data_IF_780683273336
#
_entry.id   IF_780683273336
#
_cell.length_a   1.000
_cell.length_b   1.000
_cell.length_c   1.000
_cell.angle_alpha   90.00
_cell.angle_beta   90.00
_cell.angle_gamma   90.00
#
_symmetry.space_group_name_H-M   'P 1'
#
loop_
_entity.id
_entity.type
_entity.pdbx_description
1 polymer ?
#
# COMPACT_ATOMS: atom_id res chain seq x y z
N UNK A 1 10.81 15.52 -16.24
CA UNK A 1 10.02 14.95 -15.16
C UNK A 1 8.21 15.21 -15.02
N UNK A 2 7.66 14.42 -14.05
CA UNK A 2 6.45 14.55 -13.94
C UNK A 2 5.90 15.13 -12.64
N UNK A 3 5.32 15.79 -12.63
CA UNK A 3 4.65 16.43 -11.14
C UNK A 3 3.27 16.34 -11.32
N UNK A 4 2.57 15.42 -10.21
CA UNK A 4 0.95 15.20 -10.48
C UNK A 4 0.63 16.01 -9.38
N UNK A 5 -0.41 16.47 -9.88
CA UNK A 5 -0.83 17.90 -8.75
C UNK A 5 -2.68 17.54 -8.44
N UNK A 6 -2.59 18.12 -7.00
CA UNK A 6 -4.59 17.76 -6.76
C UNK A 6 -5.26 18.75 -7.67
N UNK A 7 -5.27 19.58 -8.21
CA UNK A 7 -5.94 20.19 -9.26
C UNK A 7 -5.67 21.15 -10.53
N UNK A 8 -6.26 21.40 -11.24
CA UNK A 8 -6.05 21.96 -12.60
C UNK A 8 -5.25 23.27 -12.17
N UNK A 9 -6.06 23.81 -11.57
CA UNK A 9 -5.97 25.13 -11.09
C UNK A 9 -4.24 25.79 -10.44
N UNK A 10 -4.25 24.34 -9.80
CA UNK A 10 -2.45 24.11 -8.74
C UNK A 10 -1.62 24.10 -10.03
N UNK A 11 -1.96 22.86 -11.04
CA UNK A 11 -1.00 22.32 -11.92
C UNK A 11 -0.70 23.87 -12.82
N UNK A 12 -1.78 24.91 -13.26
CA UNK A 12 -1.22 26.18 -14.39
C UNK A 12 -0.29 27.15 -13.17
N UNK A 13 -0.98 26.97 -11.62
CA UNK A 13 -0.14 28.12 -11.03
C UNK A 13 1.05 27.62 -10.74
N UNK A 14 1.41 26.49 -10.38
CA UNK A 14 2.82 26.13 -10.29
C UNK A 14 3.93 25.70 -11.66
N UNK A 15 2.80 25.78 -12.55
CA UNK A 15 3.78 25.98 -14.07
C UNK A 15 3.83 27.07 -13.94
N UNK A 16 3.41 28.24 -14.02
CA UNK A 16 3.60 29.50 -14.10
C UNK A 16 4.86 29.99 -13.37
N UNK A 17 5.02 29.58 -12.18
CA UNK A 17 5.91 29.49 -10.79
C UNK A 17 7.11 29.17 -11.29
N UNK A 18 7.46 27.62 -11.39
CA UNK A 18 8.55 27.09 -12.13
C UNK A 18 9.29 27.86 -13.10
N UNK A 19 8.55 28.27 -14.24
CA UNK A 19 8.47 29.28 -15.32
C UNK A 19 9.71 30.46 -15.32
N UNK A 20 8.96 31.22 -13.92
CA UNK A 20 9.36 32.04 -13.50
C UNK A 20 10.38 32.09 -12.72
N UNK A 21 11.16 30.76 -12.11
CA UNK A 21 12.24 30.39 -11.73
C UNK A 21 12.79 29.54 -12.74
N UNK A 22 12.99 29.65 -14.05
CA UNK A 22 13.80 29.08 -15.12
C UNK A 22 13.58 28.03 -15.60
N UNK A 23 12.91 27.36 -15.30
CA UNK A 23 12.04 25.85 -15.39
C UNK A 23 11.05 25.76 -16.65
N UNK A 24 11.43 25.07 -17.57
CA UNK A 24 10.80 25.11 -18.68
C UNK A 24 9.26 23.98 -18.48
N UNK A 25 8.18 24.28 -18.02
CA UNK A 25 7.04 23.55 -17.37
C UNK A 25 5.81 24.09 -18.27
N UNK A 26 5.44 22.89 -18.53
CA UNK A 26 3.90 23.07 -19.01
C UNK A 26 2.88 21.94 -18.12
N UNK A 27 1.73 23.14 -17.93
CA UNK A 27 0.48 21.98 -17.60
C UNK A 27 -0.43 20.99 -18.61
N UNK A 28 -0.50 19.96 -18.18
CA UNK A 28 -1.87 19.25 -18.92
C UNK A 28 -2.80 19.03 -18.16
N UNK A 29 -4.13 18.99 -18.75
CA UNK A 29 -5.09 19.08 -18.13
C UNK A 29 -6.02 17.95 -19.16
N UNK A 30 -7.18 17.55 -18.58
CA UNK A 30 -8.19 16.35 -19.06
C UNK A 30 -9.03 17.41 -20.01
N UNK A 31 -8.81 18.54 -20.60
CA UNK A 31 -9.34 19.94 -20.90
C UNK A 31 -8.30 19.36 -22.51
N UNK A 32 -6.82 19.64 -22.32
CA UNK A 32 -6.66 19.45 -23.38
C UNK A 32 -6.69 17.98 -24.60
N UNK A 33 -6.72 18.36 -25.93
CA UNK A 33 -6.85 17.46 -26.80
C UNK A 33 -5.60 16.22 -26.79
N UNK A 34 -6.13 15.67 -27.61
CA UNK A 34 -4.87 14.31 -27.85
C UNK A 34 -3.74 14.86 -28.65
N UNK A 35 -4.03 15.83 -29.43
CA UNK A 35 -2.80 16.34 -30.18
C UNK A 35 -1.77 17.72 -29.48
N UNK A 36 -2.46 17.92 -28.78
CA UNK A 36 -1.67 19.43 -27.74
C UNK A 36 -0.75 18.25 -27.11
N UNK A 37 -1.51 16.99 -26.15
CA UNK A 37 -1.08 16.22 -25.12
C UNK A 37 0.51 15.39 -25.96
N UNK A 38 -0.03 15.01 -27.04
CA UNK A 38 1.47 14.61 -27.92
C UNK A 38 2.60 15.51 -28.41
N UNK A 39 2.10 16.41 -28.48
CA UNK A 39 3.41 17.48 -28.78
C UNK A 39 4.18 18.12 -27.71
N UNK A 40 3.08 18.82 -26.38
CA UNK A 40 3.81 18.34 -24.79
C UNK A 40 4.84 17.37 -24.52
N UNK A 41 4.64 16.58 -24.78
CA UNK A 41 5.00 14.59 -24.71
C UNK A 41 6.60 14.94 -25.28
N UNK A 42 6.22 15.08 -26.80
CA UNK A 42 7.14 15.38 -27.68
C UNK A 42 8.29 16.35 -27.46
N UNK A 43 7.64 17.44 -26.71
CA UNK A 43 8.71 18.55 -26.10
C UNK A 43 9.28 18.21 -25.12
N UNK A 44 8.90 17.04 -24.12
CA UNK A 44 9.20 16.41 -22.68
C UNK A 44 10.79 15.66 -23.32
N UNK A 45 10.43 15.13 -24.31
CA UNK A 45 11.47 13.77 -24.53
C UNK A 45 12.66 14.13 -25.42
N UNK A 46 12.20 15.68 -25.88
CA UNK A 46 13.14 16.51 -26.71
C UNK A 46 14.41 17.31 -25.65
N UNK A 47 14.19 17.12 -24.35
CA UNK A 47 14.82 18.23 -23.77
C UNK A 47 14.12 19.85 -23.69
N UNK A 48 13.09 19.76 -24.09
CA UNK A 48 12.73 21.48 -24.24
C UNK A 48 11.74 21.61 -23.03
N UNK A 49 11.20 20.71 -22.59
CA UNK A 49 10.29 21.16 -21.57
C UNK A 49 11.41 20.02 -20.41
N UNK A 50 11.32 20.87 -18.97
CA UNK A 50 12.08 19.88 -17.81
C UNK A 50 10.93 19.33 -16.88
N UNK A 51 9.24 19.98 -16.74
CA UNK A 51 8.66 18.93 -16.47
C UNK A 51 7.03 19.12 -17.05
N UNK A 52 6.20 18.58 -17.03
CA UNK A 52 5.09 18.78 -16.74
C UNK A 52 4.15 17.96 -15.93
N UNK A 53 3.25 19.24 -15.35
CA UNK A 53 2.51 19.33 -14.27
C UNK A 53 0.85 18.72 -14.91
N UNK A 54 0.10 17.75 -14.37
CA UNK A 54 -0.70 17.01 -15.12
C UNK A 54 -1.66 16.17 -13.25
N UNK A 55 -2.99 16.19 -14.30
CA UNK A 55 -4.09 16.29 -13.18
C UNK A 55 -5.00 14.79 -13.87
N UNK A 56 -4.68 14.04 -13.07
CA UNK A 56 -5.27 12.65 -13.34
C UNK A 56 -5.22 11.87 -15.25
N UNK A 57 -4.76 12.79 -16.10
CA UNK A 57 -4.66 12.62 -17.76
C UNK A 57 -3.61 10.97 -17.58
N UNK A 58 -2.39 11.34 -16.87
CA UNK A 58 -1.55 9.76 -16.76
C UNK A 58 -1.79 8.76 -16.22
N UNK A 59 -3.08 8.36 -15.87
CA UNK A 59 -3.25 7.23 -14.50
C UNK A 59 -3.54 6.05 -16.31
N UNK A 60 -3.92 6.75 -17.46
CA UNK A 60 -4.31 5.52 -18.17
C UNK A 60 -3.65 6.27 -19.74
N UNK A 61 -2.94 4.93 -20.17
CA UNK A 61 -2.81 5.52 -21.95
C UNK A 61 -1.62 6.52 -22.54
N UNK A 62 -0.68 7.10 -21.38
CA UNK A 62 0.55 7.66 -21.87
C UNK A 62 1.46 6.97 -21.20
N UNK A 63 2.66 6.95 -22.04
CA UNK A 63 4.09 6.61 -21.72
C UNK A 63 4.40 6.89 -22.54
N UNK A 64 5.78 7.62 -20.91
CA UNK A 64 7.30 8.78 -21.16
C UNK A 64 8.40 8.04 -20.84
N UNK A 65 9.02 7.21 -21.35
CA UNK A 65 10.09 5.99 -20.65
C UNK A 65 11.13 6.53 -20.02
N UNK A 66 10.93 8.02 -21.27
CA UNK A 66 12.37 8.75 -20.69
C UNK A 66 12.19 9.93 -19.10
N UNK A 67 11.49 9.62 -18.55
CA UNK A 67 11.02 10.35 -17.40
C UNK A 67 12.17 9.80 -16.18
N UNK A 68 12.39 10.52 -15.62
CA UNK A 68 13.87 10.45 -14.35
C UNK A 68 13.20 10.96 -13.23
N UNK A 69 12.54 11.58 -12.98
CA UNK A 69 11.58 12.10 -12.16
C UNK A 69 10.36 12.40 -12.12
N UNK A 70 9.56 12.13 -10.63
CA UNK A 70 8.24 11.90 -10.59
C UNK A 70 8.07 12.72 -9.28
N UNK A 71 7.31 14.06 -8.89
CA UNK A 71 6.60 14.55 -7.98
C UNK A 71 5.24 14.35 -7.70
N UNK A 72 5.13 13.65 -6.50
CA UNK A 72 3.49 13.39 -6.12
C UNK A 72 3.17 14.87 -4.70
N UNK A 73 2.49 15.45 -5.92
CA UNK A 73 1.86 16.48 -4.62
C UNK A 73 0.31 16.24 -4.43
N UNK A 74 -0.16 15.35 -5.28
CA UNK A 74 -1.70 14.98 -4.49
C UNK A 74 -1.80 13.86 -3.92
N UNK A 75 -2.89 14.08 -3.04
CA UNK A 75 -3.49 12.54 -2.22
C UNK A 75 -3.80 11.85 -3.21
N UNK A 76 -3.04 10.90 -3.08
CA UNK A 76 -3.23 9.45 -3.35
C UNK A 76 -4.19 8.66 -2.47
N UNK A 77 -5.53 8.26 -2.89
CA UNK A 77 -6.50 7.48 -1.72
C UNK A 77 -6.08 6.30 -2.05
N UNK A 78 -5.22 5.55 -3.37
CA UNK A 78 -5.15 4.50 -3.02
C UNK A 78 -4.17 3.72 -3.63
N UNK A 79 -3.14 2.87 -2.84
CA UNK A 79 -2.21 2.32 -3.01
C UNK A 79 -2.38 1.63 -4.91
N UNK A 80 -2.98 1.70 -5.11
CA UNK A 80 -3.13 1.04 -6.64
C UNK A 80 -2.48 2.24 -7.68
N UNK A 81 -3.46 3.46 -7.56
CA UNK A 81 -3.16 4.59 -8.08
C UNK A 81 -1.81 5.11 -8.07
N UNK A 82 -1.12 5.09 -6.73
CA UNK A 82 0.13 5.31 -6.29
C UNK A 82 1.14 4.38 -6.66
N UNK A 83 1.42 3.49 -7.22
CA UNK A 83 1.66 2.28 -7.56
C UNK A 83 1.72 2.40 -9.18
N UNK A 84 0.70 2.71 -9.99
CA UNK A 84 0.11 2.92 -11.17
C UNK A 84 1.15 3.92 -11.43
N UNK A 85 1.19 5.45 -10.54
CA UNK A 85 1.60 6.52 -11.35
C UNK A 85 3.21 6.63 -11.07
N UNK A 86 3.93 5.91 -10.09
CA UNK A 86 5.14 5.15 -9.85
C UNK A 86 5.91 4.34 -11.18
N UNK A 87 5.15 3.34 -11.86
CA UNK A 87 5.09 2.62 -12.78
C UNK A 87 5.22 3.42 -14.17
N UNK A 88 5.04 4.51 -14.44
CA UNK A 88 5.55 5.60 -15.34
C UNK A 88 6.57 5.62 -15.09
N UNK A 89 6.99 6.35 -14.06
CA UNK A 89 8.64 6.75 -14.13
C UNK A 89 9.46 5.01 -13.76
N UNK A 90 9.03 4.30 -13.66
CA UNK A 90 10.14 3.02 -13.74
C UNK A 90 10.25 2.45 -14.54
N UNK A 91 9.84 2.77 -16.17
CA UNK A 91 10.13 1.77 -16.87
C UNK A 91 11.81 2.42 -17.80
N UNK A 92 12.30 1.05 -17.89
CA UNK A 92 13.82 1.27 -18.51
C UNK A 92 13.71 2.17 -19.33
N UNK A 93 14.59 3.21 -19.74
CA UNK A 93 15.24 4.22 -20.79
C UNK A 93 16.72 4.18 -20.81
N UNK A 94 17.53 3.88 -22.37
CA UNK A 94 18.79 4.02 -22.31
C UNK A 94 19.54 5.37 -21.72
N UNK A 95 18.75 6.38 -21.55
CA UNK A 95 18.68 7.43 -21.38
C UNK A 95 18.98 8.35 -19.80
N UNK A 96 18.53 6.78 -18.96
CA UNK A 96 18.49 7.11 -17.37
C UNK A 96 18.74 5.87 -16.92
N UNK A 97 19.72 6.00 -15.87
CA UNK A 97 19.83 4.78 -14.63
C UNK A 97 19.49 4.60 -13.29
N UNK A 98 18.87 5.65 -13.12
CA UNK A 98 17.63 5.88 -12.19
C UNK A 98 16.47 6.65 -12.41
N UNK A 99 15.18 6.34 -11.50
CA UNK A 99 13.97 7.26 -11.91
C UNK A 99 14.46 8.26 -10.09
N UNK A 100 14.19 9.20 -10.22
CA UNK A 100 13.99 9.90 -8.58
C UNK A 100 12.38 10.09 -8.51
N UNK A 101 12.09 9.83 -7.40
CA UNK A 101 10.26 9.77 -7.09
C UNK A 101 10.18 10.62 -5.74
N UNK A 102 9.57 11.34 -5.69
CA UNK A 102 9.69 12.82 -4.69
C UNK A 102 7.95 12.79 -4.21
N UNK A 103 7.80 12.26 -2.99
CA UNK A 103 6.35 12.43 -2.66
C UNK A 103 5.91 13.04 -1.34
N UNK A 104 5.32 13.79 -1.35
CA UNK A 104 4.66 14.92 -0.26
C UNK A 104 3.63 13.97 0.94
N UNK A 105 4.00 13.27 1.55
CA UNK A 105 3.24 11.99 2.29
C UNK A 105 2.57 12.72 3.73
N UNK A 106 3.02 14.47 3.54
CA UNK A 106 2.37 15.09 4.36
C UNK A 106 0.77 15.61 4.31
N UNK A 107 0.29 15.29 3.31
CA UNK A 107 -0.88 15.55 2.92
C UNK A 107 -1.79 14.65 2.87
N UNK A 108 -1.55 12.89 3.26
CA UNK A 108 -2.32 11.70 3.10
C UNK A 108 -3.46 11.95 4.07
N UNK A 109 -4.42 11.51 3.91
CA UNK A 109 -5.36 11.18 5.24
C UNK A 109 -5.01 9.39 5.56
N UNK A 110 -4.46 8.92 4.87
CA UNK A 110 -4.41 7.37 4.80
C UNK A 110 -2.90 6.91 4.27
N UNK A 111 -2.20 7.51 5.49
CA UNK A 111 -1.03 7.17 5.46
C UNK A 111 -0.47 5.80 5.50
N UNK A 112 -0.92 5.28 6.15
CA UNK A 112 -0.80 3.58 6.56
C UNK A 112 -0.70 3.02 5.11
N UNK A 113 -1.07 3.37 4.34
CA UNK A 113 -1.12 2.86 2.79
C UNK A 113 0.14 2.87 2.21
N UNK A 114 1.47 3.46 2.77
CA UNK A 114 2.32 4.04 1.98
C UNK A 114 3.50 3.15 2.10
N UNK A 115 3.23 2.54 3.26
CA UNK A 115 4.15 0.94 3.46
C UNK A 115 3.35 -0.36 2.55
N UNK A 116 2.46 -0.37 2.81
CA UNK A 116 1.91 -1.25 1.62
C UNK A 116 1.92 -1.14 0.44
N UNK A 117 1.65 -0.65 0.23
CA UNK A 117 2.49 0.19 -1.70
C UNK A 117 3.80 0.04 -2.04
N UNK A 118 4.70 0.30 -1.35
CA UNK A 118 6.13 0.48 -1.32
C UNK A 118 6.96 -0.88 -1.22
N UNK A 119 6.26 -1.61 -0.26
CA UNK A 119 6.85 -3.07 0.32
C UNK A 119 5.75 -4.23 0.16
N UNK A 120 4.64 -4.03 -0.41
CA UNK A 120 3.98 -5.13 -0.90
C UNK A 120 3.52 -5.69 0.46
N UNK A 121 3.21 -5.43 1.63
CA UNK A 121 2.94 -6.29 2.96
C UNK A 121 1.17 -5.80 3.18
N UNK A 122 0.96 -7.38 2.65
CA UNK A 122 -0.80 -6.90 2.56
C UNK A 122 -0.96 -8.08 3.84
N UNK A 123 0.16 -7.89 5.27
CA UNK A 123 -0.32 -8.67 6.25
C UNK A 123 -1.33 -7.72 7.36
N UNK A 124 -1.59 -6.70 6.88
CA UNK A 124 -2.30 -5.92 7.47
C UNK A 124 -1.97 -5.36 9.46
N UNK A 125 -0.89 -6.10 9.53
CA UNK A 125 -0.08 -6.00 10.84
C UNK A 125 0.73 -4.68 10.86
N UNK A 126 -0.03 -4.28 12.17
CA UNK A 126 0.47 -2.93 12.17
C UNK A 126 1.80 -2.63 12.94
N UNK A 127 2.93 -3.79 13.70
CA UNK A 127 3.70 -4.07 14.16
C UNK A 127 4.86 -4.22 12.79
N UNK A 128 4.72 -5.03 11.76
CA UNK A 128 5.49 -5.38 10.86
C UNK A 128 5.02 -4.12 9.64
N UNK A 129 4.65 -3.31 9.59
CA UNK A 129 4.68 -1.71 8.96
C UNK A 129 5.42 -1.09 9.86
N UNK A 130 5.09 -0.67 10.95
CA UNK A 130 6.04 -0.56 12.18
C UNK A 130 7.67 -0.84 11.88
N UNK A 131 7.90 -1.51 11.64
CA UNK A 131 9.36 -2.72 11.76
C UNK A 131 9.86 -2.14 10.00
N UNK A 132 8.72 -2.02 9.17
CA UNK A 132 9.35 -2.06 7.58
C UNK A 132 9.70 -0.60 7.37
N UNK A 133 9.17 0.66 8.41
CA UNK A 133 9.56 1.50 8.47
C UNK A 133 10.54 2.17 9.14
N UNK A 134 11.46 1.27 10.28
CA UNK A 134 12.59 1.59 10.88
C UNK A 134 13.50 1.24 10.40
N UNK A 135 13.84 0.06 9.13
CA UNK A 135 14.91 -0.24 8.55
C UNK A 135 15.02 0.46 7.22
N UNK A 136 16.16 0.57 7.21
CA UNK A 136 15.92 1.03 6.11
C UNK A 136 16.09 -0.28 4.80
N UNK A 137 15.27 -0.19 4.39
CA UNK A 137 14.79 -1.27 3.15
C UNK A 137 15.76 -1.01 2.02
N UNK A 138 16.32 -1.74 1.22
CA UNK A 138 16.82 -2.20 -0.16
C UNK A 138 16.14 -3.10 -0.29
N UNK A 139 14.90 -2.38 -1.34
CA UNK A 139 13.98 -3.59 -1.95
C UNK A 139 15.18 -4.69 -2.71
N UNK A 140 14.39 -5.77 -3.40
CA UNK A 140 14.63 -6.33 -3.88
C UNK A 140 15.49 -5.76 -5.38
N UNK A 141 16.76 -5.57 -5.40
CA UNK A 141 17.54 -4.44 -6.55
C UNK A 141 18.30 -3.35 -5.96
N UNK A 142 18.60 -2.27 -6.75
CA UNK A 142 19.26 -0.76 -6.59
C UNK A 142 18.39 0.19 -6.24
N UNK A 143 16.99 -0.26 -5.53
CA UNK A 143 16.09 1.01 -4.91
C UNK A 143 15.95 0.84 -3.41
N UNK A 144 16.03 2.42 -3.58
CA UNK A 144 16.50 2.91 -2.17
C UNK A 144 15.63 3.50 -1.31
N UNK A 145 14.77 3.54 -0.50
CA UNK A 145 13.60 4.45 -0.03
C UNK A 145 14.11 4.91 1.63
N UNK A 146 13.83 6.28 1.47
CA UNK A 146 14.16 7.63 2.18
C UNK A 146 13.18 7.94 2.92
N UNK A 147 12.80 8.15 4.31
CA UNK A 147 11.47 8.90 4.87
C UNK A 147 12.21 10.03 5.64
N UNK A 148 11.55 11.53 5.67
CA UNK A 148 11.87 12.16 6.50
C UNK A 148 11.16 12.11 7.63
N UNK A 149 11.55 12.23 8.65
CA UNK A 149 11.24 12.36 10.20
C UNK A 149 10.02 12.63 10.73
N UNK A 150 9.36 13.60 10.13
CA UNK A 150 8.25 14.14 9.70
C UNK A 150 7.31 13.22 9.44
N UNK A 151 7.58 12.49 8.17
CA UNK A 151 7.05 11.83 7.35
C UNK A 151 7.09 10.64 7.74
N UNK A 152 7.75 10.13 8.69
CA UNK A 152 7.83 8.85 9.33
C UNK A 152 6.30 8.92 10.53
N UNK A 153 6.91 9.89 11.33
CA UNK A 153 6.03 10.45 12.62
C UNK A 153 4.39 10.24 12.20
N UNK A 154 4.15 10.97 10.77
CA UNK A 154 2.53 10.79 9.92
C UNK A 154 2.27 9.87 10.03
N UNK A 155 3.21 8.68 8.94
CA UNK A 155 2.80 7.28 8.93
C UNK A 155 2.29 6.38 10.43
N UNK A 156 3.41 6.59 11.52
CA UNK A 156 3.07 6.01 12.33
C UNK A 156 2.12 6.61 13.45
N UNK A 157 1.70 7.30 13.23
CA UNK A 157 0.56 8.10 13.91
C UNK A 157 -0.90 7.75 12.34
N UNK A 158 -0.84 7.10 11.98
CA UNK A 158 -2.05 7.03 10.71
C UNK A 158 -1.90 5.30 11.11
N UNK A 159 -1.02 4.95 10.80
CA UNK A 159 -1.13 3.15 11.26
C UNK A 159 -1.68 3.03 12.84
N UNK A 160 -1.05 3.68 13.81
CA UNK A 160 -1.90 3.66 15.09
C UNK A 160 -3.50 3.86 15.47
N UNK A 161 -3.83 5.06 14.37
CA UNK A 161 -5.08 5.47 14.69
C UNK A 161 -6.41 4.33 13.50
N UNK A 162 -5.55 3.74 12.78
CA UNK A 162 -5.90 3.31 11.33
C UNK A 162 -6.52 2.14 12.10
N UNK A 163 -8.04 1.53 12.23
CA UNK A 163 -8.45 0.55 12.46
C UNK A 163 -8.61 -0.75 11.01
N UNK A 164 -7.07 -1.51 11.11
CA UNK A 164 -6.99 -2.59 10.23
C UNK A 164 -7.34 -3.53 10.32
N UNK A 165 -8.08 -3.95 11.40
CA UNK A 165 -8.70 -4.99 11.83
C UNK A 165 -10.55 -4.73 11.76
N UNK A 166 -10.70 -4.05 10.87
CA UNK A 166 -12.28 -3.70 10.32
C UNK A 166 -12.37 -5.05 9.92
N UNK A 167 -13.47 -5.01 10.33
CA UNK A 167 -15.05 -6.34 9.74
C UNK A 167 -14.86 -6.84 8.71
N UNK A 168 -15.02 -5.73 8.30
CA UNK A 168 -15.12 -5.24 6.36
C UNK A 168 -13.83 -6.11 5.63
N UNK A 169 -12.86 -5.00 5.96
CA UNK A 169 -11.43 -5.76 5.59
C UNK A 169 -11.07 -7.04 5.90
N UNK A 170 -11.11 -7.57 7.00
CA UNK A 170 -10.88 -8.67 7.07
C UNK A 170 -11.93 -10.01 6.39
N UNK A 171 -12.96 -9.66 6.14
CA UNK A 171 -14.04 -10.37 5.21
C UNK A 171 -13.79 -10.50 3.89
N UNK A 172 -13.05 -9.14 3.48
CA UNK A 172 -12.76 -9.09 1.97
C UNK A 172 -11.46 -9.95 1.85
N UNK A 173 -10.56 -9.88 2.27
CA UNK A 173 -9.11 -10.90 2.55
C UNK A 173 -9.65 -12.29 2.73
N UNK A 174 -10.64 -12.68 3.90
CA UNK A 174 -11.21 -14.21 3.72
C UNK A 174 -11.95 -14.29 2.65
N UNK A 175 -12.19 -14.18 1.99
CA UNK A 175 -13.51 -14.26 0.72
C UNK A 175 -12.52 -14.79 -0.38
N UNK A 176 -11.40 -13.62 -0.56
CA UNK A 176 -10.25 -13.37 -1.43
C UNK A 176 -9.70 -14.70 -1.16
N UNK A 177 -9.16 -15.36 -0.23
CA UNK A 177 -8.43 -16.13 0.26
C UNK A 177 -9.32 -17.51 0.16
N UNK A 178 -10.63 -17.43 0.04
CA UNK A 178 -11.51 -18.44 -0.01
C UNK A 178 -12.08 -19.02 -1.60
N UNK A 179 -12.10 -18.53 -2.35
CA UNK A 179 -12.17 -17.97 -3.89
C UNK A 179 -10.91 -18.69 -4.48
N UNK A 180 -9.77 -18.48 -3.82
CA UNK A 180 -8.79 -18.65 -4.51
C UNK A 180 -8.42 -20.26 -4.64
N UNK A 181 -8.74 -20.64 -3.04
CA UNK A 181 -8.99 -21.97 -2.39
C UNK A 181 -10.08 -23.13 -2.85
N UNK A 182 -11.44 -22.25 -3.10
CA UNK A 182 -12.22 -23.12 -3.39
C UNK A 182 -12.65 -24.15 -2.13
N UNK A 183 -11.88 -23.58 -0.92
CA UNK A 183 -12.77 -24.06 0.10
C UNK A 183 -12.42 -23.78 1.52
N UNK A 184 -13.36 -23.47 2.71
CA UNK A 184 -13.04 -23.08 4.01
C UNK A 184 -11.28 -22.65 3.86
N UNK A 185 -10.76 -21.64 4.36
CA UNK A 185 -9.19 -21.68 4.38
C UNK A 185 -8.89 -21.98 5.44
N UNK A 186 -7.86 -22.49 5.66
CA UNK A 186 -7.21 -22.83 7.46
C UNK A 186 -6.21 -21.64 7.55
N UNK A 187 -5.97 -21.02 8.91
CA UNK A 187 -5.18 -20.36 9.39
C UNK A 187 -3.78 -19.84 8.64
N UNK A 188 -3.11 -20.99 7.93
CA UNK A 188 -2.22 -21.38 7.52
C UNK A 188 -1.66 -20.86 6.29
N UNK A 189 -3.00 -20.44 5.72
CA UNK A 189 -3.23 -20.75 3.70
C UNK A 189 -3.07 -18.97 3.96
N UNK A 190 -3.65 -18.47 5.02
CA UNK A 190 -3.53 -17.08 4.81
C UNK A 190 -2.22 -16.34 4.52
N UNK A 191 -0.76 -16.86 4.89
CA UNK A 191 0.36 -16.81 4.97
C UNK A 191 0.73 -17.54 3.55
N UNK A 192 0.61 -18.89 3.55
CA UNK A 192 0.71 -19.39 1.86
C UNK A 192 0.43 -18.87 0.78
N UNK A 193 -0.43 -18.02 1.13
CA UNK A 193 -1.33 -17.12 -0.11
C UNK A 193 -1.21 -15.55 -0.09
N UNK A 194 -0.05 -15.39 0.47
CA UNK A 194 1.13 -13.95 0.69
C UNK A 194 -0.99 -13.12 1.06
N UNK A 195 -1.27 -13.45 1.82
CA UNK A 195 -2.68 -12.55 2.42
C UNK A 195 -2.49 -11.64 3.50
N UNK A 196 -3.40 -11.50 4.27
CA UNK A 196 -3.32 -11.01 5.56
C UNK A 196 -2.80 -11.62 6.30
N UNK A 197 -2.21 -11.11 7.83
CA UNK A 197 -1.87 -12.03 8.53
C UNK A 197 -2.69 -12.96 9.61
N UNK A 198 -3.47 -13.96 9.80
CA UNK A 198 -4.03 -14.52 10.72
C UNK A 198 -4.18 -14.00 11.85
N UNK A 199 -3.06 -13.21 12.40
CA UNK A 199 -3.35 -12.85 14.10
C UNK A 199 -4.33 -11.52 13.93
N UNK A 200 -4.17 -10.74 12.62
CA UNK A 200 -4.98 -9.92 12.50
C UNK A 200 -6.78 -9.97 13.61
N UNK A 201 -7.12 -11.50 12.61
CA UNK A 201 -8.48 -11.77 12.87
C UNK A 201 -8.58 -11.86 14.76
N UNK A 202 -7.81 -11.91 15.38
CA UNK A 202 -8.13 -11.80 16.60
C UNK A 202 -8.14 -10.83 17.47
N UNK A 203 -8.07 -9.64 16.65
CA UNK A 203 -8.24 -7.65 17.30
C UNK A 203 -9.68 -7.81 17.30
N UNK A 204 -10.64 -8.75 16.70
CA UNK A 204 -12.13 -8.30 16.50
C UNK A 204 -12.90 -9.52 16.52
N UNK A 205 -12.35 -11.01 16.64
CA UNK A 205 -12.84 -12.41 16.80
C UNK A 205 -12.09 -12.89 18.21
N UNK A 206 -12.71 -13.34 18.70
CA UNK A 206 -12.27 -14.13 19.84
C UNK A 206 -11.20 -15.60 19.58
N UNK A 207 -11.67 -16.30 18.80
CA UNK A 207 -11.07 -17.34 18.21
C UNK A 207 -11.42 -17.95 16.23
N UNK A 208 -10.82 -18.59 15.35
CA UNK A 208 -11.38 -18.63 14.66
C UNK A 208 -12.59 -19.20 13.96
N UNK A 209 -12.89 -19.97 14.93
CA UNK A 209 -14.39 -20.33 14.43
C UNK A 209 -15.71 -19.55 14.65
N UNK A 210 -15.21 -18.23 14.97
CA UNK A 210 -16.09 -17.10 15.07
C UNK A 210 -16.15 -16.54 13.71
N UNK A 211 -14.91 -16.61 13.33
CA UNK A 211 -14.25 -15.41 12.22
C UNK A 211 -15.04 -16.75 10.92
N UNK A 212 -14.90 -18.11 10.63
CA UNK A 212 -15.60 -19.08 9.72
C UNK A 212 -17.00 -18.89 10.04
N UNK A 213 -18.04 -18.80 10.97
CA UNK A 213 -19.26 -18.37 11.12
C UNK A 213 -19.78 -17.38 10.87
N UNK A 214 -19.00 -16.15 11.11
CA UNK A 214 -19.18 -14.49 10.93
C UNK A 214 -19.30 -14.53 9.17
N UNK A 215 -18.45 -15.01 8.50
CA UNK A 215 -18.47 -14.94 7.60
C UNK A 215 -18.72 -15.55 6.32
N UNK A 216 -18.76 -17.06 6.77
CA UNK A 216 -19.67 -18.54 5.89
C UNK A 216 -20.98 -18.84 6.30
N UNK A 217 -21.49 -18.14 7.61
CA UNK A 217 -22.91 -18.30 7.89
C UNK A 217 -23.21 -19.62 8.29
N UNK A 218 -21.65 -20.56 9.13
CA UNK A 218 -21.95 -21.79 9.31
C UNK A 218 -21.60 -21.97 10.86
N UNK A 219 -22.12 -22.55 11.40
CA UNK A 219 -21.60 -22.41 13.06
C UNK A 219 -21.81 -23.82 13.73
N UNK A 220 -21.24 -24.56 12.22
CA UNK A 220 -20.58 -26.02 13.25
C UNK A 220 -19.58 -26.23 13.62
N UNK A 221 -18.60 -24.65 13.82
CA UNK A 221 -17.16 -23.97 14.97
C UNK A 221 -17.74 -23.41 16.54
N UNK A 222 -18.86 -23.20 16.23
CA UNK A 222 -19.53 -22.39 17.57
C UNK A 222 -19.96 -23.46 18.49
N UNK A 223 -20.85 -25.02 18.04
CA UNK A 223 -21.61 -25.45 18.74
C UNK A 223 -20.79 -26.19 20.00
N UNK A 224 -19.90 -25.99 20.42
CA UNK A 224 -19.48 -26.86 22.09
C UNK A 224 -18.54 -25.57 22.84
N UNK A 225 -19.66 -25.02 23.51
CA UNK A 225 -19.24 -24.23 24.73
C UNK A 225 -18.16 -24.22 25.11
N UNK A 226 -17.82 -25.42 25.70
CA UNK A 226 -17.07 -25.35 26.61
C UNK A 226 -15.48 -25.84 26.05
N UNK A 227 -15.69 -25.90 25.05
CA UNK A 227 -14.27 -25.35 23.87
C UNK A 227 -13.87 -23.75 23.81
N UNK A 228 -14.62 -23.19 23.71
CA UNK A 228 -14.93 -21.91 23.34
C UNK A 228 -13.73 -20.80 24.11
N UNK A 229 -14.00 -21.27 25.51
CA UNK A 229 -12.88 -20.51 26.56
C UNK A 229 -11.53 -20.88 25.96
N UNK A 230 -11.09 -21.85 25.55
CA UNK A 230 -9.89 -22.52 25.23
C UNK A 230 -9.31 -22.37 24.31
N UNK A 231 -10.53 -22.42 23.15
CA UNK A 231 -9.98 -21.57 21.67
C UNK A 231 -9.63 -20.18 22.05
N UNK A 232 -10.55 -19.51 22.80
CA UNK A 232 -9.99 -17.98 22.91
C UNK A 232 -8.66 -17.77 23.26
N UNK A 233 -8.28 -18.93 24.48
CA UNK A 233 -7.46 -18.74 25.20
C UNK A 233 -5.64 -19.38 24.01
N UNK A 234 -6.14 -19.90 23.60
CA UNK A 234 -5.11 -20.57 21.90
C UNK A 234 -4.86 -19.82 20.95
N UNK A 235 -6.09 -19.31 20.97
CA UNK A 235 -5.62 -18.05 19.90
C UNK A 235 -5.62 -15.97 20.05
N UNK A 236 -6.04 -15.85 21.20
CA UNK A 236 -4.99 -14.44 21.88
C UNK A 236 -3.93 -14.57 22.43
N UNK A 237 -3.77 -16.02 23.32
CA UNK A 237 -2.31 -15.82 24.48
C UNK A 237 -1.20 -16.30 23.65
N UNK A 238 -1.57 -17.34 23.13
CA UNK A 238 -0.45 -18.59 21.83
C UNK A 238 -0.55 -18.19 20.66
N UNK A 239 -1.75 -17.88 19.91
CA UNK A 239 -1.15 -18.11 18.40
C UNK A 239 -0.24 -16.68 18.20
N UNK A 240 0.38 -16.01 19.14
CA UNK A 240 1.10 -14.98 18.41
C UNK A 240 3.02 -15.55 18.14
N UNK A 241 3.01 -16.88 19.05
CA UNK A 241 4.31 -17.39 18.99
C UNK A 241 6.12 -16.31 19.73
N UNK A 242 5.43 -15.52 20.29
CA UNK A 242 6.04 -14.35 20.79
C UNK A 242 7.91 -14.97 21.64
N UNK A 243 7.36 -16.39 22.46
CA UNK A 243 8.27 -16.84 23.03
C UNK A 243 8.19 -18.45 23.05
N UNK A 244 9.43 -19.06 23.15
CA UNK A 244 9.56 -20.15 22.73
C UNK A 244 8.67 -21.06 23.53
N UNK A 245 8.62 -20.98 24.91
CA UNK A 245 7.62 -21.65 26.19
C UNK A 245 5.99 -21.53 25.49
N UNK A 246 5.43 -20.72 24.55
CA UNK A 246 4.31 -20.43 24.21
C UNK A 246 3.96 -21.75 23.16
N UNK A 247 5.02 -22.06 22.28
CA UNK A 247 5.15 -23.14 21.52
C UNK A 247 5.05 -24.67 22.07
N UNK A 248 5.75 -24.87 23.29
CA UNK A 248 5.86 -25.81 24.04
C UNK A 248 4.95 -26.28 24.97
N UNK A 249 3.84 -24.79 25.35
CA UNK A 249 3.09 -25.63 26.23
C UNK A 249 1.64 -25.68 25.00
N UNK A 250 1.74 -24.96 23.83
CA UNK A 250 0.87 -25.24 23.35
C UNK A 250 0.74 -26.60 22.45
N UNK A 251 2.31 -27.43 22.11
CA UNK A 251 2.19 -29.07 21.77
C UNK A 251 1.94 -29.51 23.22
N UNK A 252 2.28 -29.17 24.42
CA UNK A 252 1.47 -30.21 25.53
C UNK A 252 0.01 -30.30 25.27
N UNK A 253 -0.44 -29.47 24.88
CA UNK A 253 -1.87 -28.86 24.86
C UNK A 253 -2.34 -29.74 24.15
N UNK A 254 -1.88 -29.88 23.12
CA UNK A 254 -2.46 -30.90 21.77
C UNK A 254 -1.92 -32.39 21.31
N UNK A 255 -1.17 -32.56 22.65
CA UNK A 255 -0.85 -34.19 23.00
C UNK A 255 -1.73 -34.09 24.07
N UNK A 256 -2.58 -34.00 25.15
CA UNK A 256 -3.44 -34.93 25.68
C UNK A 256 -5.07 -34.64 25.41
#
# INVERSE_FOLDING_TARGET
GLIFCSSKQEAHELSLKLNQHGKACRALTGDDNIETRNEVVSQLEKGQLDYILTVDIFNEGIDIPSVNQVVMLRNTQSSIVFVQQLGRGLRKHDSKEYVTIIDFIGNYKNNYLIPIALFGDKSMNKDNYRRELREPNILNGLTTINFEEVAKEQIFRSISNTNLSNRAILKEAYMETKNRLGRTPNLSDFWKLDSLDPYVFFDTFNHYGEVVASFEKDDQFIKIPELNGFLTFLCKELSNGKRKEELYLLKILLEK
#
